data_IF_673541767302
#
_entry.id   IF_673541767302
#
_cell.length_a   1.000
_cell.length_b   1.000
_cell.length_c   1.000
_cell.angle_alpha   90.00
_cell.angle_beta   90.00
_cell.angle_gamma   90.00
#
_symmetry.space_group_name_H-M   'P 1'
#
loop_
_entity.id
_entity.type
_entity.pdbx_description
1 polymer ?
#
# COMPACT_ATOMS: atom_id res chain seq x y z
N UNK A 1 30.81 -4.57 58.58
CA UNK A 1 30.58 -3.74 57.76
C UNK A 1 30.81 -4.13 56.54
N UNK A 2 32.14 -4.97 56.09
CA UNK A 2 31.87 -5.75 54.56
C UNK A 2 31.00 -6.35 53.55
N UNK A 3 29.52 -6.60 54.59
CA UNK A 3 28.74 -6.61 53.97
C UNK A 3 27.88 -5.96 52.59
N UNK A 4 28.05 -5.20 53.16
CA UNK A 4 27.46 -3.59 52.38
C UNK A 4 28.07 -3.45 51.24
N UNK A 5 29.15 -3.66 50.94
CA UNK A 5 29.60 -3.19 49.65
C UNK A 5 29.28 -4.05 48.56
N UNK A 6 29.19 -5.19 48.64
CA UNK A 6 28.89 -6.05 47.69
C UNK A 6 27.30 -6.08 47.14
N UNK A 7 26.49 -5.80 47.64
CA UNK A 7 25.38 -5.76 47.41
C UNK A 7 24.87 -4.44 46.39
N UNK A 8 26.03 -2.96 46.63
CA UNK A 8 25.79 -2.00 45.73
C UNK A 8 26.67 -2.35 43.94
N UNK A 9 27.83 -3.13 44.06
CA UNK A 9 28.16 -3.91 43.01
C UNK A 9 27.25 -4.58 42.47
N UNK A 10 26.58 -5.20 42.40
CA UNK A 10 25.85 -6.02 41.87
C UNK A 10 24.15 -5.08 41.29
N UNK A 11 24.00 -4.22 41.70
CA UNK A 11 22.73 -3.20 41.47
C UNK A 11 23.33 -2.76 40.45
N UNK A 12 24.42 -1.97 40.14
CA UNK A 12 25.22 -1.33 39.18
C UNK A 12 24.90 -2.26 37.62
N UNK A 13 25.79 -3.32 37.55
CA UNK A 13 25.80 -4.38 36.69
C UNK A 13 24.37 -5.31 35.95
N UNK A 14 23.64 -5.24 36.82
CA UNK A 14 22.18 -5.37 36.36
C UNK A 14 21.59 -3.61 35.84
N UNK A 15 21.78 -2.84 36.36
CA UNK A 15 21.23 -1.71 34.97
C UNK A 15 21.83 -1.79 34.03
N UNK A 16 23.25 -1.79 33.80
CA UNK A 16 23.88 -1.83 32.44
C UNK A 16 23.42 -2.56 31.42
N UNK A 17 23.02 -4.01 31.90
CA UNK A 17 22.42 -5.04 31.24
C UNK A 17 21.06 -4.97 30.33
N UNK A 18 19.98 -3.56 31.12
CA UNK A 18 18.54 -3.23 30.89
C UNK A 18 18.58 -2.53 29.72
N UNK A 19 19.51 -1.61 29.96
CA UNK A 19 19.88 -0.36 29.20
C UNK A 19 20.34 -0.44 27.80
N UNK A 20 20.82 -2.10 27.07
CA UNK A 20 21.32 -2.21 25.94
C UNK A 20 20.11 -3.19 25.09
N UNK A 21 19.18 -3.44 25.51
CA UNK A 21 18.40 -4.01 24.50
C UNK A 21 16.94 -3.03 24.00
N UNK A 22 17.15 -1.49 24.50
CA UNK A 22 16.61 -0.78 23.71
C UNK A 22 16.45 -0.31 22.36
N UNK A 23 17.97 -0.66 22.01
CA UNK A 23 18.56 0.62 20.58
C UNK A 23 18.22 -0.89 19.33
N UNK A 24 17.90 -1.88 19.80
CA UNK A 24 17.43 -2.97 18.49
C UNK A 24 16.09 -3.40 17.67
N UNK A 25 15.28 -1.61 18.01
CA UNK A 25 13.56 -1.74 17.57
C UNK A 25 14.05 -0.52 16.48
N UNK A 26 14.77 -0.59 15.80
CA UNK A 26 15.23 0.42 14.13
C UNK A 26 15.26 -0.16 13.13
N UNK A 27 14.99 -1.04 12.80
CA UNK A 27 14.76 -1.20 11.01
C UNK A 27 13.78 -2.57 11.17
N UNK A 28 12.30 -2.45 11.73
CA UNK A 28 11.65 -3.55 10.97
C UNK A 28 11.57 -3.20 9.64
N UNK A 29 11.89 -4.05 8.51
CA UNK A 29 11.58 -4.09 7.02
C UNK A 29 9.78 -3.69 7.44
N UNK A 30 9.34 -2.23 6.70
CA UNK A 30 8.13 -2.09 6.28
C UNK A 30 7.39 -3.40 5.89
N UNK A 31 7.01 -4.27 6.71
CA UNK A 31 6.11 -5.30 5.81
C UNK A 31 5.19 -4.10 5.30
N UNK A 32 5.59 -4.49 3.42
CA UNK A 32 4.26 -4.51 2.92
C UNK A 32 3.41 -4.87 3.53
N UNK A 33 2.36 -3.23 3.93
CA UNK A 33 0.82 -4.16 3.95
C UNK A 33 0.18 -4.63 3.07
N UNK A 34 0.35 -6.17 3.13
CA UNK A 34 -0.36 -6.39 2.20
C UNK A 34 -1.91 -5.47 1.83
N UNK A 35 -2.28 -5.03 1.48
CA UNK A 35 -3.27 -4.18 1.14
C UNK A 35 -4.09 -5.04 0.44
N UNK A 36 -5.15 -5.79 1.14
CA UNK A 36 -6.31 -6.94 0.79
C UNK A 36 -6.68 -5.92 -0.66
N UNK A 37 -7.51 -7.16 -1.21
CA UNK A 37 -7.80 -6.44 -2.63
C UNK A 37 -8.93 -5.60 -2.31
N UNK A 38 -9.24 -4.85 -1.32
CA UNK A 38 -10.07 -3.68 -1.25
C UNK A 38 -9.94 -2.35 -1.37
N UNK A 39 -8.05 -2.13 -0.98
CA UNK A 39 -7.62 -1.19 -0.77
C UNK A 39 -6.90 -0.67 -2.03
N UNK A 40 -6.63 -1.06 -3.35
CA UNK A 40 -5.87 -1.13 -3.83
C UNK A 40 -6.48 0.49 -4.95
N UNK A 41 -5.45 1.18 -5.42
CA UNK A 41 -6.00 2.61 -5.79
C UNK A 41 -6.47 2.02 -7.62
N UNK A 42 -7.55 2.63 -7.53
CA UNK A 42 -8.80 2.36 -8.70
C UNK A 42 -8.38 2.88 -9.61
N UNK A 43 -8.06 2.55 -11.14
CA UNK A 43 -8.14 3.68 -12.10
C UNK A 43 -9.04 2.96 -13.27
N UNK A 44 -9.84 4.08 -13.68
CA UNK A 44 -10.78 3.43 -14.53
C UNK A 44 -10.33 4.95 -15.78
N UNK A 45 -10.17 4.20 -17.34
CA UNK A 45 -9.97 4.64 -18.69
C UNK A 45 -11.23 4.71 -19.10
N UNK A 46 -11.05 5.53 -19.94
CA UNK A 46 -12.35 5.34 -21.22
C UNK A 46 -12.26 4.65 -22.43
N UNK A 47 -10.73 4.82 -22.45
CA UNK A 47 -10.31 3.29 -23.50
C UNK A 47 -9.12 2.52 -23.56
N UNK A 48 -9.36 1.66 -23.99
CA UNK A 48 -8.05 0.46 -23.75
C UNK A 48 -6.54 1.01 -23.74
N UNK A 49 -6.25 1.71 -24.95
CA UNK A 49 -5.11 2.38 -25.16
C UNK A 49 -5.02 3.05 -23.39
N UNK A 50 -5.74 4.35 -23.13
CA UNK A 50 -5.43 4.45 -21.91
C UNK A 50 -5.48 3.97 -20.73
N UNK A 51 -5.78 2.71 -20.78
CA UNK A 51 -6.01 1.54 -19.52
C UNK A 51 -4.42 0.99 -19.98
N UNK A 52 -4.18 0.71 -20.78
CA UNK A 52 -2.67 -0.06 -21.11
C UNK A 52 -1.60 1.23 -20.87
N UNK A 53 -1.28 1.97 -21.43
CA UNK A 53 -0.63 3.23 -20.59
C UNK A 53 -0.72 3.29 -19.15
N UNK A 54 -2.09 3.21 -18.71
CA UNK A 54 -1.96 3.43 -17.09
C UNK A 54 -1.67 1.83 -16.37
N UNK A 55 -1.52 0.96 -16.81
CA UNK A 55 -1.09 -0.36 -16.29
C UNK A 55 0.57 -0.04 -16.80
N UNK A 56 1.35 0.36 -17.81
CA UNK A 56 2.78 0.43 -17.71
C UNK A 56 3.28 1.34 -16.51
N UNK A 57 2.59 2.52 -16.42
CA UNK A 57 2.88 3.53 -15.28
C UNK A 57 2.31 2.87 -13.82
N UNK A 58 1.49 2.43 -13.32
CA UNK A 58 0.98 1.99 -12.53
C UNK A 58 1.64 0.73 -11.78
N UNK A 59 2.18 0.05 -13.14
CA UNK A 59 2.48 -1.73 -12.44
C UNK A 59 0.93 -2.08 -11.56
N UNK A 60 1.78 -2.98 -10.25
CA UNK A 60 0.97 -3.48 -9.23
C UNK A 60 0.53 -2.75 -8.18
N UNK A 61 0.43 -1.57 -7.99
CA UNK A 61 0.48 -0.53 -7.47
C UNK A 61 -1.14 -0.04 -7.41
N UNK A 62 -2.03 0.01 -8.61
CA UNK A 62 -3.13 0.19 -9.32
C UNK A 62 -3.93 -0.72 -10.12
N UNK A 63 -5.63 -1.08 -9.65
CA UNK A 63 -6.32 -1.74 -10.86
C UNK A 63 -6.63 -0.93 -11.65
N UNK A 64 -6.25 -1.48 -12.79
CA UNK A 64 -6.93 -0.57 -13.95
C UNK A 64 -7.56 -1.17 -14.44
N UNK A 65 -8.67 -0.50 -15.25
CA UNK A 65 -9.79 -1.17 -16.08
C UNK A 65 -10.26 0.04 -17.05
N UNK A 66 -10.49 -0.68 -18.23
CA UNK A 66 -11.06 0.40 -19.67
C UNK A 66 -12.53 0.08 -19.44
N UNK A 67 -13.40 1.45 -19.23
CA UNK A 67 -14.71 1.60 -19.73
C UNK A 67 -15.42 0.99 -20.73
N UNK A 68 -14.16 1.16 -22.56
CA UNK A 68 -15.11 0.42 -23.36
C UNK A 68 -14.26 -0.79 -23.72
N UNK A 69 -14.79 -2.13 -24.29
CA UNK A 69 -13.58 -3.31 -24.05
C UNK A 69 -12.88 -2.46 -25.59
N UNK A 70 -12.01 -3.90 -25.77
CA UNK A 70 -11.16 -3.87 -26.66
C UNK A 70 -11.96 -4.25 -27.56
N UNK A 71 -11.70 -3.37 -28.52
CA UNK A 71 -12.17 -4.08 -30.14
C UNK A 71 -13.98 -3.63 -30.22
N UNK A 72 -14.48 -2.81 -29.63
CA UNK A 72 -15.47 -2.22 -29.64
C UNK A 72 -15.09 -0.65 -29.73
N UNK A 73 -15.88 0.20 -30.52
CA UNK A 73 -16.31 1.06 -31.16
C UNK A 73 -17.02 2.29 -30.09
N UNK A 74 -15.76 3.42 -29.84
CA UNK A 74 -16.09 4.25 -28.90
C UNK A 74 -17.65 4.89 -29.21
N UNK A 75 -17.60 5.16 -30.36
CA UNK A 75 -18.76 5.88 -31.26
C UNK A 75 -20.64 5.39 -30.98
N UNK A 76 -20.30 4.22 -30.95
CA UNK A 76 -21.34 2.87 -30.21
C UNK A 76 -21.65 2.64 -28.85
N UNK A 77 -20.40 2.95 -27.98
CA UNK A 77 -20.28 2.49 -26.82
C UNK A 77 -21.89 3.21 -25.88
N UNK A 78 -22.80 2.36 -25.42
CA UNK A 78 -23.90 2.80 -24.73
C UNK A 78 -23.28 2.20 -23.32
N UNK A 79 -23.12 3.45 -22.14
CA UNK A 79 -22.87 3.34 -20.73
C UNK A 79 -24.00 2.36 -20.20
N UNK A 80 -23.60 1.49 -19.42
CA UNK A 80 -24.44 0.80 -18.29
C UNK A 80 -24.16 1.22 -17.10
N UNK A 81 -25.51 0.89 -16.33
CA UNK A 81 -25.33 1.11 -14.97
C UNK A 81 -23.98 0.12 -14.30
N UNK A 82 -23.58 -0.69 -14.95
CA UNK A 82 -21.79 -1.09 -14.23
C UNK A 82 -21.34 -0.46 -14.44
N UNK A 83 -20.95 0.66 -15.82
CA UNK A 83 -19.72 1.51 -16.12
C UNK A 83 -19.94 2.63 -15.23
N UNK A 84 -21.30 3.48 -15.26
CA UNK A 84 -21.46 4.44 -14.39
C UNK A 84 -20.94 4.00 -13.08
N UNK A 85 -21.53 2.95 -11.91
CA UNK A 85 -20.85 2.73 -10.88
C UNK A 85 -19.47 2.39 -10.55
N UNK A 86 -18.75 1.73 -11.90
CA UNK A 86 -16.99 1.66 -11.96
C UNK A 86 -16.36 3.38 -12.21
N UNK A 87 -16.93 3.98 -12.75
CA UNK A 87 -16.37 5.13 -12.43
C UNK A 87 -16.46 5.97 -11.22
N UNK A 88 -18.02 6.15 -10.79
CA UNK A 88 -18.12 6.59 -9.70
C UNK A 88 -17.25 5.92 -8.04
N UNK A 89 -16.80 4.93 -8.62
CA UNK A 89 -15.79 3.79 -7.35
C UNK A 89 -14.62 4.22 -7.78
N UNK A 90 -14.15 4.66 -8.72
CA UNK A 90 -12.74 4.91 -9.34
C UNK A 90 -11.98 6.06 -8.51
N UNK A 91 -10.97 6.00 -8.54
CA UNK A 91 -10.13 7.21 -7.47
C UNK A 91 -9.40 8.31 -8.49
N UNK A 92 -9.35 7.26 -9.62
CA UNK A 92 -9.08 8.20 -10.81
C UNK A 92 -9.88 7.81 -12.09
N UNK A 93 -10.50 8.95 -12.79
CA UNK A 93 -10.79 8.53 -14.10
C UNK A 93 -9.50 8.81 -15.23
N UNK A 94 -9.65 8.67 -15.92
CA UNK A 94 -8.76 9.11 -17.62
C UNK A 94 -9.62 9.30 -18.40
N UNK A 95 -9.89 9.80 -19.31
CA UNK A 95 -10.28 10.43 -20.30
C UNK A 95 -9.48 11.20 -21.44
N UNK A 96 -10.51 11.02 -23.04
CA UNK A 96 -9.25 11.65 -24.08
C UNK A 96 -9.97 12.13 -24.72
#
# INVERSE_FOLDING_TARGET
MARALSHRRRLRTIGALLGSCLLATGCAPSAALDAGDGERFTVVATTPILADLARNIAGEDARVQSLIPSGKDPHTFEPTLRTVRDVANADLALSK
#
